data_IF_150649381099
#
_entry.id   IF_150649381099
#
_cell.length_a   1.000
_cell.length_b   1.000
_cell.length_c   1.000
_cell.angle_alpha   90.00
_cell.angle_beta   90.00
_cell.angle_gamma   90.00
#
_symmetry.space_group_name_H-M   'P 1'
#
loop_
_entity.id
_entity.type
_entity.pdbx_description
1 polymer ?
#
# COMPACT_ATOMS: atom_id res chain seq x y z
N UNK A 1 21.87 43.13 12.94
CA UNK A 1 20.64 43.02 12.43
C UNK A 1 20.66 42.42 10.58
N UNK A 2 21.50 42.54 10.07
CA UNK A 2 21.61 42.50 8.82
C UNK A 2 21.41 40.93 8.30
N UNK A 3 22.41 40.46 9.23
CA UNK A 3 23.43 39.01 9.20
C UNK A 3 22.01 37.98 9.79
N UNK A 4 20.65 38.11 10.99
CA UNK A 4 20.11 37.45 11.62
C UNK A 4 19.19 37.11 10.45
N UNK A 5 18.71 38.38 9.66
CA UNK A 5 17.83 38.29 8.54
C UNK A 5 18.50 37.32 7.31
N UNK A 6 19.65 37.81 6.89
CA UNK A 6 19.90 36.69 5.95
C UNK A 6 19.79 35.38 6.22
N UNK A 7 20.46 35.08 7.42
CA UNK A 7 20.34 33.79 7.91
C UNK A 7 18.82 32.82 7.60
N UNK A 8 18.02 33.61 8.38
CA UNK A 8 16.46 33.47 8.38
C UNK A 8 15.80 33.10 6.41
N UNK A 9 16.18 34.48 5.56
CA UNK A 9 16.29 34.21 4.52
C UNK A 9 16.56 32.64 3.76
N UNK A 10 17.86 32.68 4.17
CA UNK A 10 18.25 31.01 3.13
C UNK A 10 18.03 30.21 3.77
N UNK A 11 17.78 30.36 4.96
CA UNK A 11 16.33 28.85 5.68
C UNK A 11 15.24 28.78 5.20
N UNK A 12 14.25 29.86 4.88
CA UNK A 12 13.24 29.88 3.76
C UNK A 12 13.79 29.50 2.22
N UNK A 13 14.76 29.93 2.17
CA UNK A 13 15.23 29.65 0.39
C UNK A 13 15.10 27.64 0.71
N UNK A 14 16.02 27.26 1.60
CA UNK A 14 16.21 26.01 1.63
C UNK A 14 14.56 25.48 2.07
N UNK A 15 13.86 25.31 3.08
CA UNK A 15 13.02 25.33 2.81
C UNK A 15 11.17 25.28 2.05
N UNK A 16 11.50 26.25 1.28
CA UNK A 16 10.28 26.47 0.05
C UNK A 16 11.19 25.83 -1.25
N UNK A 17 12.83 25.52 -1.20
CA UNK A 17 12.88 24.42 -2.33
C UNK A 17 12.93 23.01 -1.81
N UNK A 18 12.66 22.74 -0.54
CA UNK A 18 12.14 21.42 -0.31
C UNK A 18 10.94 21.03 -0.52
N UNK A 19 9.87 22.01 -0.19
CA UNK A 19 8.68 21.94 -0.06
C UNK A 19 8.23 21.78 -1.93
N UNK A 20 8.65 22.78 -2.58
CA UNK A 20 8.78 22.80 -4.18
C UNK A 20 9.01 21.21 -5.16
N UNK A 21 10.26 20.90 -4.51
CA UNK A 21 10.52 19.33 -4.72
C UNK A 21 8.88 18.27 -4.09
N UNK A 22 8.94 18.66 -3.08
CA UNK A 22 7.96 17.79 -2.70
C UNK A 22 6.21 17.91 -3.56
N UNK A 23 5.65 19.16 -3.76
CA UNK A 23 4.69 19.23 -4.36
C UNK A 23 4.94 18.54 -6.15
N UNK A 24 6.25 19.31 -6.96
CA UNK A 24 6.77 18.45 -7.91
C UNK A 24 6.31 16.85 -7.64
N UNK A 25 6.96 16.47 -7.45
CA UNK A 25 6.43 14.93 -6.59
C UNK A 25 5.03 14.39 -6.67
N UNK A 26 4.44 14.99 -6.11
CA UNK A 26 2.59 14.73 -5.74
C UNK A 26 2.08 14.80 -7.05
N UNK A 27 2.78 16.06 -7.69
CA UNK A 27 1.79 15.99 -9.29
C UNK A 27 2.41 15.24 -9.76
N UNK A 28 3.19 14.20 -9.63
CA UNK A 28 3.93 13.22 -10.56
C UNK A 28 2.97 12.22 -10.93
N UNK A 29 1.82 11.97 -9.65
CA UNK A 29 1.06 10.64 -9.52
C UNK A 29 -0.28 11.20 -10.49
N UNK A 30 -0.23 12.72 -10.25
CA UNK A 30 -1.60 13.09 -11.18
C UNK A 30 -1.68 13.02 -12.85
N UNK A 31 -0.02 12.74 -13.35
CA UNK A 31 0.49 12.37 -14.53
C UNK A 31 0.47 11.30 -14.73
N UNK A 32 -0.14 10.57 -13.73
CA UNK A 32 -0.13 8.53 -14.29
C UNK A 32 -1.15 7.84 -13.91
N UNK A 33 -1.78 6.94 -14.48
CA UNK A 33 -2.56 5.86 -14.02
C UNK A 33 -2.58 5.65 -12.67
N UNK A 34 -1.60 5.73 -12.13
CA UNK A 34 -1.46 6.29 -10.18
C UNK A 34 -2.34 6.71 -9.18
N UNK A 35 -3.31 6.38 -8.34
CA UNK A 35 -4.20 7.06 -7.96
C UNK A 35 -3.28 6.69 -6.31
N UNK A 36 -3.14 8.72 -6.00
CA UNK A 36 -2.68 8.47 -4.63
C UNK A 36 -3.66 8.10 -3.29
N UNK A 37 -3.76 7.47 -2.66
CA UNK A 37 -4.40 6.80 -1.35
C UNK A 37 -4.76 7.65 -0.11
N UNK A 38 -3.05 7.61 0.71
CA UNK A 38 -2.94 8.00 1.47
C UNK A 38 -1.57 8.18 1.65
N UNK A 39 -1.46 9.60 2.55
CA UNK A 39 -0.20 10.32 3.16
C UNK A 39 -0.09 10.67 4.24
N UNK A 40 0.97 10.40 5.09
CA UNK A 40 1.00 10.48 6.65
C UNK A 40 2.57 10.71 6.63
N UNK A 41 2.70 11.89 7.89
CA UNK A 41 4.01 12.16 8.06
C UNK A 41 4.53 11.05 9.31
N UNK A 42 5.41 10.87 9.35
CA UNK A 42 6.24 9.50 10.32
C UNK A 42 7.74 10.60 10.46
N UNK A 43 7.93 11.09 11.97
CA UNK A 43 9.37 11.95 12.36
C UNK A 43 9.80 12.51 11.17
N UNK A 44 8.88 13.31 10.22
CA UNK A 44 9.28 14.28 8.91
C UNK A 44 9.70 13.97 8.10
N UNK A 45 9.34 12.33 8.03
CA UNK A 45 9.23 11.73 6.48
C UNK A 45 7.52 11.67 6.43
N UNK A 46 7.59 12.03 4.64
CA UNK A 46 6.16 11.26 4.52
C UNK A 46 6.16 10.00 3.48
N UNK A 47 5.41 9.59 4.23
CA UNK A 47 5.15 7.85 3.87
C UNK A 47 3.91 8.14 2.54
N UNK A 48 3.78 7.68 1.25
CA UNK A 48 2.67 7.74 0.72
C UNK A 48 2.21 6.17 0.51
N UNK A 49 0.93 6.07 0.26
CA UNK A 49 0.60 4.47 -0.21
C UNK A 49 -0.49 5.16 -1.58
N UNK A 50 -0.55 4.24 -2.91
CA UNK A 50 -0.61 4.45 -4.22
C UNK A 50 -1.26 3.00 -5.14
N UNK A 51 -2.16 3.55 -5.86
CA UNK A 51 -2.23 2.52 -6.21
C UNK A 51 -2.57 2.66 -7.66
N UNK A 52 -2.22 1.58 -8.60
CA UNK A 52 -2.21 1.80 -10.14
C UNK A 52 -3.56 0.02 -10.37
N UNK A 53 -4.45 0.40 -11.23
CA UNK A 53 -5.20 -0.99 -11.78
C UNK A 53 -5.29 -1.01 -13.46
N UNK A 54 -5.28 -1.88 -13.36
CA UNK A 54 -5.82 -2.45 -14.85
C UNK A 54 -7.09 -3.36 -15.15
N UNK A 55 -7.73 -3.01 -16.45
CA UNK A 55 -8.90 -3.85 -16.31
C UNK A 55 -8.86 -4.60 -17.46
N UNK A 56 -9.91 -5.65 -17.23
CA UNK A 56 -10.50 -6.90 -18.42
C UNK A 56 -10.67 -6.15 -19.89
N UNK A 57 -10.58 -7.15 -20.78
CA UNK A 57 -11.79 -6.54 -21.83
C UNK A 57 -13.06 -6.37 -21.45
N UNK A 58 -13.60 -6.94 -20.00
CA UNK A 58 -15.20 -6.66 -20.05
C UNK A 58 -15.33 -4.91 -19.07
N UNK A 59 -13.85 -4.42 -18.92
CA UNK A 59 -14.44 -3.47 -18.06
C UNK A 59 -14.05 -3.27 -16.57
N UNK A 60 -13.65 -4.67 -15.97
CA UNK A 60 -13.64 -5.00 -14.61
C UNK A 60 -12.53 -4.65 -13.84
N UNK A 61 -12.22 -4.25 -12.87
CA UNK A 61 -10.84 -4.27 -12.51
C UNK A 61 -10.11 -5.96 -11.95
N UNK A 62 -8.98 -6.13 -13.02
CA UNK A 62 -8.26 -7.55 -13.05
C UNK A 62 -6.98 -7.02 -12.05
N UNK A 63 -6.62 -6.51 -12.30
CA UNK A 63 -5.50 -6.24 -11.12
C UNK A 63 -5.30 -4.85 -10.35
N UNK A 64 -5.09 -4.78 -9.33
CA UNK A 64 -4.60 -4.07 -8.37
C UNK A 64 -2.93 -4.06 -7.90
N UNK A 65 -1.84 -3.16 -8.09
CA UNK A 65 -1.01 -2.89 -7.69
C UNK A 65 -0.63 -1.70 -6.58
N UNK A 66 -0.58 -1.85 -5.71
CA UNK A 66 -0.38 -1.08 -4.56
C UNK A 66 1.04 -0.79 -4.04
N UNK A 67 2.06 0.62 -4.09
CA UNK A 67 3.15 0.81 -3.98
C UNK A 67 3.08 1.79 -2.49
N UNK A 68 3.81 1.68 -1.74
CA UNK A 68 4.41 2.64 -0.61
C UNK A 68 5.68 3.42 -0.82
N UNK A 69 6.06 4.90 -1.25
CA UNK A 69 6.76 5.24 -1.21
C UNK A 69 7.14 6.33 -0.05
N UNK A 70 8.49 7.10 -0.48
CA UNK A 70 9.11 8.13 0.83
C UNK A 70 9.28 9.19 0.45
N UNK A 71 9.41 10.17 0.86
CA UNK A 71 9.88 11.73 0.44
C UNK A 71 11.38 11.63 0.18
N UNK A 72 11.88 11.03 0.82
CA UNK A 72 13.57 11.02 0.65
C UNK A 72 15.02 10.23 -0.18
N UNK A 73 13.68 8.79 -0.52
CA UNK A 73 14.41 8.00 -1.88
C UNK A 73 14.35 7.41 -2.79
N UNK A 74 14.59 8.48 -4.11
CA UNK A 74 14.48 8.14 -5.23
C UNK A 74 15.11 7.85 -5.69
N UNK A 75 15.17 5.56 -5.49
CA UNK A 75 15.86 4.95 -6.32
C UNK A 75 15.28 3.94 -6.39
N UNK A 76 16.42 3.32 -7.70
CA UNK A 76 15.34 2.36 -8.14
C UNK A 76 14.89 0.81 -6.95
N UNK A 77 15.01 1.28 -5.65
CA UNK A 77 14.49 0.62 -4.31
C UNK A 77 12.82 0.79 -4.03
N UNK A 78 12.15 1.42 -4.73
CA UNK A 78 10.97 1.94 -4.66
C UNK A 78 9.96 1.08 -5.45
N UNK A 79 10.75 0.23 -6.52
CA UNK A 79 10.00 -0.83 -7.70
C UNK A 79 10.55 -1.74 -6.48
N UNK A 80 10.27 -2.08 -5.64
CA UNK A 80 10.54 -3.24 -4.22
C UNK A 80 9.78 -3.16 -3.27
N UNK A 81 9.05 -1.96 -3.09
CA UNK A 81 7.74 -1.80 -1.81
C UNK A 81 6.04 -1.86 -2.68
N UNK A 82 6.10 -3.39 -2.67
CA UNK A 82 4.59 -3.19 -3.73
C UNK A 82 3.60 -4.24 -3.05
N UNK A 83 2.43 -4.16 -3.29
CA UNK A 83 1.30 -5.39 -2.93
C UNK A 83 0.69 -5.48 -4.10
N UNK A 84 0.55 -7.03 -5.15
CA UNK A 84 -0.08 -6.95 -6.25
C UNK A 84 -1.48 -8.05 -5.73
N UNK A 85 -2.49 -7.62 -5.74
CA UNK A 85 -3.48 -8.23 -6.16
C UNK A 85 -4.50 -8.28 -7.19
N UNK A 86 -4.92 -9.69 -7.78
CA UNK A 86 -5.73 -9.83 -8.78
C UNK A 86 -7.22 -10.42 -8.32
N UNK A 87 -8.09 -9.44 -9.44
CA UNK A 87 -9.61 -10.21 -8.87
C UNK A 87 -10.14 -11.02 -9.99
N UNK A 88 -10.92 -12.19 -9.19
CA UNK A 88 -10.97 -13.70 -10.30
C UNK A 88 -12.67 -13.26 -10.17
N UNK A 89 -13.84 -13.41 -11.14
CA UNK A 89 -15.12 -13.65 -11.29
C UNK A 89 -15.37 -14.65 -11.47
N UNK A 90 -16.78 -15.01 -11.15
CA UNK A 90 -17.57 -15.99 -11.51
C UNK A 90 -18.36 -15.41 -12.40
N UNK A 91 -17.73 -15.89 -13.62
CA UNK A 91 -18.49 -15.71 -15.21
C UNK A 91 -19.58 -17.02 -15.59
N UNK A 92 -20.50 -16.84 -15.70
CA UNK A 92 -21.73 -17.88 -15.81
C UNK A 92 -21.83 -17.72 -17.26
N UNK A 93 -20.62 -17.68 -18.48
CA UNK A 93 -20.84 -17.61 -19.86
C UNK A 93 -19.80 -16.61 -20.41
N UNK A 94 -19.85 -16.65 -21.64
CA UNK A 94 -19.22 -15.62 -22.63
C UNK A 94 -19.61 -13.87 -22.22
N UNK A 95 -21.11 -13.95 -21.76
CA UNK A 95 -21.71 -12.00 -22.23
C UNK A 95 -22.66 -12.11 -20.86
N UNK A 96 -22.65 -12.89 -19.88
CA UNK A 96 -22.97 -12.32 -18.55
C UNK A 96 -21.79 -11.52 -17.65
N UNK A 97 -21.95 -10.48 -16.88
CA UNK A 97 -20.85 -9.76 -15.66
C UNK A 97 -20.82 -10.92 -14.59
N UNK A 98 -20.14 -11.69 -14.24
CA UNK A 98 -19.85 -12.13 -13.24
C UNK A 98 -19.52 -11.18 -12.09
N UNK A 99 -20.29 -11.79 -10.50
CA UNK A 99 -20.13 -11.75 -9.63
C UNK A 99 -18.43 -11.40 -9.70
N UNK A 100 -17.71 -10.50 -8.65
CA UNK A 100 -16.10 -10.67 -7.88
C UNK A 100 -16.51 -12.01 -7.05
N UNK A 101 -15.81 -12.97 -7.21
CA UNK A 101 -15.65 -14.10 -6.27
C UNK A 101 -14.97 -14.40 -5.22
N UNK A 102 -13.25 -13.64 -5.48
CA UNK A 102 -12.11 -13.60 -4.68
C UNK A 102 -11.07 -12.45 -5.15
N UNK A 103 -10.56 -12.55 -4.22
CA UNK A 103 -8.69 -11.67 -4.81
C UNK A 103 -7.61 -12.45 -4.62
N UNK A 104 -6.69 -12.52 -4.90
CA UNK A 104 -5.55 -12.69 -4.79
C UNK A 104 -4.69 -12.00 -4.51
N UNK A 105 -3.42 -12.03 -3.40
CA UNK A 105 -2.39 -11.08 -2.93
C UNK A 105 -1.50 -12.33 -3.83
N UNK A 106 -0.77 -12.01 -4.88
CA UNK A 106 -0.12 -12.65 -5.42
C UNK A 106 1.16 -12.48 -4.94
N UNK A 107 1.88 -11.07 -5.31
CA UNK A 107 3.14 -10.67 -4.06
C UNK A 107 2.88 -9.57 -3.63
N UNK A 108 3.75 -9.55 -2.14
CA UNK A 108 4.09 -8.48 -1.21
C UNK A 108 5.11 -8.36 -1.00
N UNK A 109 5.74 -7.69 -1.49
CA UNK A 109 7.43 -7.12 -1.21
C UNK A 109 7.78 -6.07 -0.58
N UNK A 110 8.36 -6.15 0.32
CA UNK A 110 8.73 -4.82 1.16
C UNK A 110 10.45 -5.04 1.34
N UNK A 111 10.95 -3.88 0.95
CA UNK A 111 12.41 -4.50 0.84
C UNK A 111 13.75 -3.80 1.95
N UNK A 112 12.96 -3.13 3.00
CA UNK A 112 13.56 -2.97 4.39
C UNK A 112 12.27 -2.70 5.41
N UNK A 113 13.25 -4.11 6.20
CA UNK A 113 12.38 -4.41 7.06
C UNK A 113 12.16 -3.92 8.33
N UNK A 114 11.30 -3.64 9.08
CA UNK A 114 11.63 -3.07 10.49
C UNK A 114 11.25 -1.59 10.61
N UNK A 115 10.60 -0.91 9.30
CA UNK A 115 10.43 0.28 9.00
C UNK A 115 8.68 0.91 9.22
N UNK A 116 7.82 -0.26 9.69
CA UNK A 116 6.42 -0.09 9.16
C UNK A 116 5.73 -0.07 8.03
N UNK A 117 5.89 -0.39 6.68
CA UNK A 117 6.19 0.10 5.10
C UNK A 117 5.04 -0.93 4.75
N UNK A 118 5.34 -2.33 5.34
CA UNK A 118 4.37 -3.58 5.47
C UNK A 118 3.45 -3.28 5.55
N UNK A 119 3.18 -2.63 7.09
CA UNK A 119 1.82 -2.55 7.36
C UNK A 119 1.07 -1.16 7.35
N UNK A 120 1.46 -0.56 6.71
CA UNK A 120 1.28 0.78 6.47
C UNK A 120 0.79 0.24 5.05
N UNK A 121 1.45 -0.50 4.25
CA UNK A 121 0.89 -0.55 2.67
C UNK A 121 -0.38 -1.50 2.93
N UNK A 122 -0.48 -2.68 3.74
CA UNK A 122 -1.31 -3.48 3.57
C UNK A 122 -2.62 -3.14 4.09
N UNK A 123 -2.43 -1.71 5.06
CA UNK A 123 -3.75 -1.33 5.75
C UNK A 123 -4.20 -0.27 5.03
N UNK A 124 -3.78 0.47 4.28
CA UNK A 124 -4.16 1.39 3.12
C UNK A 124 -4.68 0.46 1.98
N UNK A 125 -3.75 -0.53 1.29
CA UNK A 125 -4.85 -1.31 0.42
C UNK A 125 -5.77 -2.15 0.90
N UNK A 126 -6.04 -2.71 1.70
CA UNK A 126 -7.49 -3.34 2.45
C UNK A 126 -8.51 -2.37 2.53
N UNK A 127 -8.29 -1.05 3.17
CA UNK A 127 -9.27 -0.11 3.04
C UNK A 127 -9.53 0.21 1.70
N UNK A 128 -8.65 0.73 0.90
CA UNK A 128 -9.16 0.95 -0.57
C UNK A 128 -9.66 -0.47 -1.10
N UNK A 129 -9.41 -1.64 -1.25
CA UNK A 129 -10.19 -2.76 -1.51
C UNK A 129 -11.88 -2.89 -0.76
N UNK A 130 -11.78 -2.31 0.49
CA UNK A 130 -13.07 -2.64 1.28
C UNK A 130 -13.92 -1.45 0.68
N UNK A 131 -13.63 -0.40 -0.30
CA UNK A 131 -14.57 1.17 -1.34
C UNK A 131 -14.61 0.38 -2.10
N UNK A 132 -13.77 -0.33 -2.77
CA UNK A 132 -14.42 -1.01 -4.18
C UNK A 132 -15.16 -1.79 -4.39
N UNK A 133 -14.88 -3.48 -3.50
CA UNK A 133 -15.70 -4.77 -3.86
C UNK A 133 -16.66 -4.67 -2.20
N UNK A 134 -16.39 -3.87 -1.51
CA UNK A 134 -17.30 -4.00 0.21
C UNK A 134 -16.07 -4.53 0.78
N UNK A 135 -16.60 -4.85 2.37
CA UNK A 135 -16.01 -5.73 3.32
C UNK A 135 -16.35 -7.21 3.34
N UNK A 136 -17.18 -7.60 2.88
CA UNK A 136 -17.04 -8.87 2.62
C UNK A 136 -17.22 -9.56 1.46
N UNK A 137 -15.46 -9.53 0.91
CA UNK A 137 -14.53 -9.80 0.27
C UNK A 137 -14.02 -11.06 0.79
N UNK A 138 -13.83 -12.16 -0.23
CA UNK A 138 -12.65 -13.36 0.12
C UNK A 138 -11.21 -12.72 -0.57
N UNK A 139 -10.11 -13.38 -0.05
CA UNK A 139 -9.09 -12.37 0.06
C UNK A 139 -8.39 -13.78 0.46
N UNK A 140 -7.17 -14.06 -0.74
CA UNK A 140 -6.79 -15.56 -0.30
C UNK A 140 -4.65 -15.00 -0.80
N UNK A 141 -4.09 -15.88 -0.77
CA UNK A 141 -3.08 -15.71 -1.23
C UNK A 141 -1.59 -16.77 -0.95
N UNK A 142 -0.65 -16.97 -1.49
CA UNK A 142 -0.07 -18.24 -1.16
C UNK A 142 1.23 -17.18 -0.70
N UNK A 143 2.10 -18.13 0.51
CA UNK A 143 3.08 -17.72 1.23
C UNK A 143 3.99 -18.04 0.25
N UNK A 144 5.41 -16.56 0.64
CA UNK A 144 6.60 -17.28 -0.26
C UNK A 144 7.31 -17.76 0.22
N UNK A 145 7.98 -19.10 -0.43
CA UNK A 145 8.93 -20.11 0.21
C UNK A 145 10.01 -19.47 0.90
N UNK A 146 10.36 -18.03 -0.10
CA UNK A 146 11.34 -17.01 0.43
C UNK A 146 11.57 -17.08 1.74
N UNK A 147 9.96 -16.02 3.23
CA UNK A 147 9.92 -16.08 4.02
C UNK A 147 10.07 -17.58 4.87
N UNK A 148 9.45 -18.72 4.07
CA UNK A 148 9.89 -19.81 5.26
C UNK A 148 11.15 -20.23 5.41
N UNK A 149 12.09 -19.45 5.25
CA UNK A 149 13.50 -20.19 5.21
C UNK A 149 13.98 -19.35 6.32
N UNK A 150 13.88 -18.51 6.62
CA UNK A 150 14.18 -17.27 7.82
C UNK A 150 13.09 -17.27 9.19
N UNK A 151 13.60 -17.79 9.98
CA UNK A 151 12.58 -17.65 11.22
C UNK A 151 11.65 -16.14 11.17
N UNK A 152 12.85 -15.54 11.47
CA UNK A 152 12.74 -13.87 11.63
C UNK A 152 11.56 -13.41 10.67
N UNK A 153 12.22 -13.96 9.46
CA UNK A 153 11.04 -13.46 8.71
C UNK A 153 9.47 -13.89 8.14
N UNK A 154 9.89 -14.87 8.64
CA UNK A 154 8.43 -15.45 8.94
C UNK A 154 7.56 -14.89 10.21
N UNK A 155 7.94 -14.79 11.29
CA UNK A 155 7.19 -14.41 12.38
C UNK A 155 7.13 -13.41 12.13
N UNK A 156 7.74 -12.21 11.16
CA UNK A 156 7.50 -10.73 10.74
C UNK A 156 6.37 -10.58 9.81
N UNK A 157 6.30 -11.92 8.69
CA UNK A 157 5.59 -11.66 8.04
C UNK A 157 3.98 -12.09 8.39
N UNK A 158 3.73 -13.41 9.09
CA UNK A 158 2.37 -13.86 10.16
C UNK A 158 2.36 -12.19 11.01
N UNK A 159 3.05 -11.82 11.22
CA UNK A 159 2.50 -10.76 12.65
C UNK A 159 1.63 -9.49 11.37
N UNK A 160 2.29 -9.42 10.65
CA UNK A 160 1.93 -8.19 9.80
C UNK A 160 0.29 -9.30 9.14
N UNK A 161 0.05 -10.32 8.25
CA UNK A 161 -0.54 -10.37 8.18
C UNK A 161 -2.31 -10.76 9.40
N UNK A 162 -1.82 -10.96 10.30
CA UNK A 162 -2.39 -11.99 11.65
C UNK A 162 -3.14 -10.39 11.97
N UNK A 163 -1.84 -9.44 12.27
CA UNK A 163 -2.44 -8.10 12.72
C UNK A 163 -3.38 -7.27 12.17
N UNK A 164 -3.63 -7.69 10.80
CA UNK A 164 -4.90 -7.33 10.21
C UNK A 164 -6.13 -8.31 9.61
N UNK A 165 -6.29 -9.08 10.44
CA UNK A 165 -7.39 -10.70 10.30
C UNK A 165 -6.87 -11.45 9.21
N UNK A 166 -6.07 -12.14 8.97
CA UNK A 166 -5.66 -12.83 8.18
C UNK A 166 -5.36 -14.17 8.94
N UNK A 167 -6.19 -14.94 8.29
CA UNK A 167 -5.61 -16.05 9.29
C UNK A 167 -4.94 -17.17 8.20
N UNK A 168 -3.87 -17.87 8.84
CA UNK A 168 -2.60 -18.59 8.03
C UNK A 168 -2.68 -20.29 8.35
N UNK A 169 -3.24 -20.97 6.96
CA UNK A 169 -2.81 -22.16 7.44
C UNK A 169 -2.42 -22.54 6.03
N UNK A 170 -1.71 -24.19 6.18
CA UNK A 170 -1.29 -24.89 5.03
C UNK A 170 -0.30 -24.08 3.99
N UNK A 171 0.46 -22.92 4.52
CA UNK A 171 1.62 -22.05 3.15
C UNK A 171 0.68 -20.90 2.75
N UNK A 172 -0.73 -20.82 3.03
CA UNK A 172 -1.74 -19.82 2.72
C UNK A 172 -2.33 -18.89 3.95
N UNK A 173 -2.70 -17.52 3.00
CA UNK A 173 -3.20 -16.31 3.75
C UNK A 173 -4.52 -16.62 3.23
N UNK A 174 -5.89 -16.40 4.48
CA UNK A 174 -7.24 -16.35 4.04
C UNK A 174 -7.52 -15.00 4.84
N UNK A 175 -8.74 -14.46 3.99
CA UNK A 175 -9.50 -13.41 4.76
C UNK A 175 -11.20 -13.44 4.40
N UNK A 176 -11.70 -13.26 5.01
CA UNK A 176 -13.10 -13.40 4.26
C UNK A 176 -14.23 -12.14 4.50
N UNK A 177 -13.68 -11.25 5.34
CA UNK A 177 -14.32 -9.95 5.49
C UNK A 177 -12.81 -9.07 6.15
N UNK A 178 -13.16 -7.85 5.37
CA UNK A 178 -12.43 -6.54 5.70
C UNK A 178 -12.55 -6.22 6.96
N UNK A 179 -11.39 -6.49 8.43
CA UNK A 179 -11.78 -5.90 9.65
C UNK A 179 -11.98 -4.38 9.54
N UNK A 180 -12.41 -3.38 9.30
CA UNK A 180 -12.96 -2.16 8.83
C UNK A 180 -12.11 -1.01 10.72
N UNK A 181 -12.81 -2.36 11.69
CA UNK A 181 -12.28 -1.13 12.84
C UNK A 181 -10.69 -1.65 13.19
N UNK A 182 -10.09 -2.38 12.59
CA UNK A 182 -8.90 -2.81 12.78
C UNK A 182 -7.94 -1.61 12.08
N UNK A 183 -8.85 -1.41 11.03
CA UNK A 183 -7.81 -0.52 9.89
C UNK A 183 -7.99 0.92 10.46
N UNK A 184 -9.23 1.19 10.80
CA UNK A 184 -9.65 2.59 11.53
C UNK A 184 -8.31 3.23 12.78
N UNK A 185 -8.54 2.03 13.36
CA UNK A 185 -7.72 2.10 14.99
C UNK A 185 -6.29 1.92 14.72
N UNK A 186 -5.88 1.64 13.55
CA UNK A 186 -4.25 1.90 13.13
C UNK A 186 -4.37 3.04 12.26
N UNK A 187 -5.05 3.48 11.95
CA UNK A 187 -4.51 4.99 11.13
C UNK A 187 -4.79 5.78 12.20
N UNK A 188 -5.25 5.59 12.81
CA UNK A 188 -5.89 6.91 14.15
C UNK A 188 -3.99 7.00 14.96
N UNK A 189 -4.17 5.54 15.36
CA UNK A 189 -2.58 5.38 16.46
C UNK A 189 -1.36 6.36 16.00
N UNK A 190 -1.82 6.74 14.66
CA UNK A 190 -0.02 7.38 13.97
C UNK A 190 -0.75 9.08 13.32
N UNK A 191 -1.98 9.37 13.49
CA UNK A 191 -2.53 10.72 12.75
C UNK A 191 -2.36 11.96 14.15
N UNK A 192 -1.75 11.24 15.55
CA UNK A 192 -1.81 12.00 17.15
C UNK A 192 0.13 12.68 16.70
#
# INVERSE_FOLDING_TARGET
MITAYDKQLRALKRENKALKRQLSYFEEFNQNDRKLLYCQAVKGIYMFASVSYSLDHLKRINRLEFKVNDTFKHSRKDRLNFLNVEAYYSDEGDHKLGTLNHLVIRDFVIRIPNKGYGSFLLREALYHISQLFGENVRIIGELSFVDEKDPENHQRRDHVYQKFGFDLKDNSIHMNTIPLEILTKEREKNNK
#
